data_IF_220288321822
#
_entry.id   IF_220288321822
#
_cell.length_a   1.000
_cell.length_b   1.000
_cell.length_c   1.000
_cell.angle_alpha   90.00
_cell.angle_beta   90.00
_cell.angle_gamma   90.00
#
_symmetry.space_group_name_H-M   'P 1'
#
loop_
_entity.id
_entity.type
_entity.pdbx_description
1 polymer ?
#
# COMPACT_ATOMS: atom_id res chain seq x y z
N UNK A 1 -19.03 14.58 3.87
CA UNK A 1 -17.20 14.82 3.83
C UNK A 1 -17.04 15.66 2.96
N UNK A 2 -15.63 16.41 3.79
CA UNK A 2 -14.75 17.49 3.00
C UNK A 2 -13.36 17.34 2.91
N UNK A 3 -12.72 17.27 2.03
CA UNK A 3 -11.47 17.83 1.88
C UNK A 3 -11.07 18.97 1.80
N UNK A 4 -10.34 19.40 2.40
CA UNK A 4 -9.42 20.87 2.54
C UNK A 4 -8.09 20.41 1.59
N UNK A 5 -7.64 20.93 0.60
CA UNK A 5 -6.56 21.18 -0.27
C UNK A 5 -5.95 22.39 -0.69
N UNK A 6 -5.12 22.66 -0.89
CA UNK A 6 -4.75 23.89 -1.89
C UNK A 6 -5.47 24.72 -1.90
N UNK A 7 -5.86 25.32 -0.48
CA UNK A 7 -6.89 26.28 -0.49
C UNK A 7 -8.27 25.98 -0.92
N UNK A 8 -8.63 24.75 -1.62
CA UNK A 8 -9.77 24.60 -1.74
C UNK A 8 -10.83 23.54 -1.08
N UNK A 9 -11.89 23.27 -0.88
CA UNK A 9 -12.53 22.72 -0.47
C UNK A 9 -13.62 21.49 -1.24
N UNK A 10 -13.35 20.51 -1.26
CA UNK A 10 -13.94 19.55 -1.83
C UNK A 10 -14.97 18.42 -1.42
N UNK A 11 -16.11 18.27 -1.54
CA UNK A 11 -17.49 17.52 -1.34
C UNK A 11 -17.37 16.10 -1.68
N UNK A 12 -17.71 15.10 -0.96
CA UNK A 12 -17.79 13.56 -1.12
C UNK A 12 -18.66 12.74 -0.49
N UNK A 13 -19.39 11.84 -0.62
CA UNK A 13 -20.17 11.38 0.25
C UNK A 13 -19.31 9.89 0.66
N UNK A 14 -19.92 9.50 1.85
CA UNK A 14 -19.57 7.73 2.05
C UNK A 14 -20.62 7.25 1.24
N UNK A 15 -19.61 5.98 0.82
CA UNK A 15 -20.46 4.76 0.00
C UNK A 15 -21.08 3.99 1.30
N UNK A 16 -21.52 2.85 1.14
CA UNK A 16 -22.47 2.58 2.15
C UNK A 16 -21.63 1.47 2.85
N UNK A 17 -20.42 1.02 2.76
CA UNK A 17 -19.30 0.73 3.38
C UNK A 17 -18.81 1.39 4.23
N UNK A 18 -18.99 3.09 4.05
CA UNK A 18 -18.57 3.68 5.13
C UNK A 18 -17.16 4.66 4.39
N UNK A 19 -16.68 4.03 3.56
CA UNK A 19 -15.43 4.64 2.89
C UNK A 19 -15.79 6.18 2.35
N UNK A 20 -15.12 6.60 1.38
CA UNK A 20 -14.93 7.47 0.71
C UNK A 20 -14.10 8.14 -0.50
N UNK A 21 -13.90 8.16 -1.56
CA UNK A 21 -13.17 9.12 -2.38
C UNK A 21 -13.23 10.22 -2.98
N UNK A 22 -12.20 10.98 -2.93
CA UNK A 22 -11.93 12.26 -3.38
C UNK A 22 -11.64 12.07 -5.12
N UNK A 23 -11.30 12.53 -5.99
CA UNK A 23 -10.96 12.98 -7.46
C UNK A 23 -10.69 14.33 -7.25
N UNK A 24 -9.22 14.36 -7.29
CA UNK A 24 -8.66 15.95 -7.43
C UNK A 24 -7.52 15.77 -8.40
N UNK A 25 -8.00 16.77 -9.46
CA UNK A 25 -7.22 17.42 -10.75
C UNK A 25 -5.72 17.92 -9.55
N UNK A 26 -4.66 17.42 -10.70
CA UNK A 26 -3.07 17.79 -10.31
C UNK A 26 -3.37 19.26 -10.12
N UNK A 27 -2.74 19.76 -9.68
CA UNK A 27 -1.93 20.86 -9.35
C UNK A 27 -0.32 20.92 -9.70
N UNK A 28 -0.38 22.07 -10.77
CA UNK A 28 1.36 21.42 -11.22
C UNK A 28 1.68 22.59 -10.24
N UNK A 29 0.96 23.79 -9.41
CA UNK A 29 2.02 24.03 -8.27
C UNK A 29 2.26 23.56 -7.19
N UNK A 30 1.89 22.20 -6.94
CA UNK A 30 2.39 21.63 -6.11
C UNK A 30 3.48 20.82 -5.89
N UNK A 31 3.95 20.52 -4.84
CA UNK A 31 5.36 20.26 -4.77
C UNK A 31 5.57 18.48 -4.85
N UNK A 32 6.46 17.81 -5.05
CA UNK A 32 6.67 16.34 -5.12
C UNK A 32 7.15 15.98 -3.67
N UNK A 33 6.82 14.45 -3.74
CA UNK A 33 6.82 13.80 -2.30
C UNK A 33 5.85 13.90 -1.41
N UNK A 34 5.48 13.55 -0.36
CA UNK A 34 4.68 13.20 0.50
C UNK A 34 3.83 14.67 0.83
N UNK A 35 2.35 14.77 0.66
CA UNK A 35 1.87 16.17 0.69
C UNK A 35 0.58 15.87 1.66
N UNK A 36 0.51 16.58 2.59
CA UNK A 36 -0.80 16.51 3.55
C UNK A 36 -1.93 16.98 3.51
N UNK A 37 -2.82 16.49 3.91
CA UNK A 37 -4.25 17.34 3.38
C UNK A 37 -5.30 16.79 4.76
N UNK A 38 -5.75 17.55 4.74
CA UNK A 38 -7.52 17.39 5.92
C UNK A 38 -8.72 17.04 5.48
N UNK A 39 -9.01 16.06 6.06
CA UNK A 39 -10.71 15.59 5.77
C UNK A 39 -11.43 16.16 7.27
N UNK A 40 -12.59 16.28 6.62
CA UNK A 40 -13.62 17.02 7.93
C UNK A 40 -15.22 15.93 7.32
N UNK A 41 -15.25 15.87 8.50
CA UNK A 41 -17.04 15.34 8.41
C UNK A 41 -17.83 16.23 9.61
N UNK A 42 -18.98 16.08 9.14
CA UNK A 42 -20.06 16.85 10.00
C UNK A 42 -20.93 15.97 10.56
N UNK A 43 -20.82 15.68 11.80
CA UNK A 43 -21.81 14.51 12.42
C UNK A 43 -22.10 14.72 14.21
N UNK A 44 -23.48 15.06 14.00
CA UNK A 44 -24.17 16.15 14.99
C UNK A 44 -23.97 17.60 15.47
N UNK A 45 -23.41 18.45 14.89
CA UNK A 45 -23.12 19.41 15.18
C UNK A 45 -21.76 19.71 15.52
N UNK A 46 -20.92 18.66 15.34
CA UNK A 46 -19.62 18.61 15.47
C UNK A 46 -18.84 18.25 14.76
N UNK A 47 -17.43 19.13 14.44
CA UNK A 47 -16.55 18.44 13.06
C UNK A 47 -15.76 17.99 13.88
N UNK A 48 -15.48 16.60 13.35
CA UNK A 48 -14.16 15.65 13.19
C UNK A 48 -13.58 15.91 11.92
N UNK A 49 -11.80 16.25 12.24
CA UNK A 49 -10.91 16.50 11.43
C UNK A 49 -10.11 15.22 11.43
N UNK A 50 -9.47 14.74 10.45
CA UNK A 50 -8.39 13.89 10.39
C UNK A 50 -7.49 14.39 9.25
N UNK A 51 -6.16 14.11 9.75
CA UNK A 51 -5.34 14.12 8.50
C UNK A 51 -4.56 13.26 8.23
N UNK A 52 -4.70 13.27 6.47
CA UNK A 52 -3.74 12.06 5.89
C UNK A 52 -2.45 12.98 4.97
N UNK A 53 -2.31 12.08 3.77
CA UNK A 53 -0.99 12.50 2.92
C UNK A 53 -1.51 11.27 1.75
N UNK A 54 -1.07 11.62 0.82
CA UNK A 54 -0.52 11.28 -0.44
C UNK A 54 0.80 11.78 -0.90
N UNK A 55 1.15 10.81 -2.09
CA UNK A 55 2.65 10.64 -2.80
C UNK A 55 2.41 11.30 -4.22
N UNK A 56 2.95 12.61 -4.19
CA UNK A 56 3.21 12.81 -5.71
C UNK A 56 4.69 12.27 -5.92
N UNK A 57 4.95 11.70 -6.76
CA UNK A 57 6.44 11.17 -7.45
C UNK A 57 7.13 12.17 -7.99
N UNK A 58 8.55 12.15 -8.05
CA UNK A 58 9.29 13.09 -8.63
C UNK A 58 9.52 12.35 -9.96
N UNK A 59 9.59 13.53 -10.95
CA UNK A 59 9.97 12.67 -12.52
C UNK A 59 11.35 11.48 -12.48
N UNK A 60 11.05 10.89 -13.12
CA UNK A 60 12.67 9.61 -12.72
C UNK A 60 12.35 8.72 -11.66
N UNK A 61 11.37 8.82 -10.51
CA UNK A 61 11.66 8.03 -9.57
C UNK A 61 11.10 6.74 -9.89
N UNK A 62 11.46 5.25 -8.96
CA UNK A 62 10.69 4.48 -9.23
C UNK A 62 9.49 4.21 -8.21
N UNK A 63 8.49 3.85 -8.71
CA UNK A 63 7.51 2.95 -8.13
C UNK A 63 7.95 1.37 -6.66
N UNK A 64 8.26 1.13 -5.95
CA UNK A 64 8.49 0.09 -5.59
C UNK A 64 7.06 -0.51 -4.93
N UNK A 65 6.49 -1.62 -5.17
CA UNK A 65 5.74 -2.12 -4.43
C UNK A 65 5.90 -3.65 -3.93
N UNK A 66 5.41 -4.07 -2.72
CA UNK A 66 5.78 -4.51 -2.18
C UNK A 66 4.47 -5.16 -1.08
N UNK A 67 4.85 -6.79 -1.35
CA UNK A 67 3.86 -7.26 -0.88
C UNK A 67 4.19 -7.34 1.26
N UNK A 68 3.36 -7.37 1.95
CA UNK A 68 3.69 -7.44 3.15
C UNK A 68 4.12 -8.77 3.96
N UNK A 69 3.01 -9.81 3.89
CA UNK A 69 3.28 -10.99 4.79
C UNK A 69 3.87 -11.80 3.69
N UNK A 70 5.22 -12.30 4.61
CA UNK A 70 6.10 -13.39 3.97
C UNK A 70 7.33 -12.81 3.33
N UNK A 71 7.11 -11.39 3.08
CA UNK A 71 8.27 -10.72 2.09
C UNK A 71 8.85 -9.75 2.92
N UNK A 72 8.24 -8.85 4.12
CA UNK A 72 9.21 -8.47 5.00
C UNK A 72 8.58 -9.24 6.62
N UNK A 73 7.20 -9.52 6.74
CA UNK A 73 7.08 -9.58 7.92
C UNK A 73 6.72 -11.32 7.97
N UNK A 74 7.41 -12.01 8.89
CA UNK A 74 7.39 -13.63 8.93
C UNK A 74 6.42 -14.05 9.58
N UNK A 75 6.00 -14.41 8.93
CA UNK A 75 4.37 -15.65 8.88
C UNK A 75 4.45 -16.76 9.21
N UNK A 76 4.08 -17.60 10.80
CA UNK A 76 4.56 -18.75 11.20
C UNK A 76 3.82 -19.98 10.33
N UNK A 77 2.20 -19.49 9.44
CA UNK A 77 1.30 -20.45 9.73
C UNK A 77 0.45 -20.42 8.14
N UNK A 78 -0.27 -21.49 8.09
CA UNK A 78 -1.01 -21.73 7.23
C UNK A 78 -2.55 -21.16 7.21
N UNK A 79 -3.06 -20.21 7.71
CA UNK A 79 -3.77 -18.90 7.71
C UNK A 79 -3.33 -17.95 8.25
N UNK A 80 -2.56 -16.59 7.52
CA UNK A 80 -2.23 -15.66 8.21
C UNK A 80 -2.43 -14.80 8.89
N UNK A 81 -4.19 -14.35 8.74
CA UNK A 81 -4.88 -13.41 8.99
C UNK A 81 -5.42 -13.61 10.54
N UNK A 82 -5.78 -14.82 10.56
CA UNK A 82 -6.02 -15.29 11.94
C UNK A 82 -5.07 -15.11 13.12
N UNK A 83 -3.76 -15.37 12.37
CA UNK A 83 -2.81 -15.51 13.78
C UNK A 83 -2.06 -14.58 13.65
N UNK A 84 -2.12 -13.47 12.54
CA UNK A 84 -1.42 -12.31 12.25
C UNK A 84 -2.27 -11.58 13.37
N UNK A 85 -3.77 -11.24 13.74
CA UNK A 85 -4.31 -10.76 14.77
C UNK A 85 -4.05 -11.00 15.90
N UNK A 86 -4.41 -12.50 16.33
CA UNK A 86 -3.83 -12.60 17.55
C UNK A 86 -2.25 -11.98 18.28
N UNK A 87 -1.77 -12.56 17.07
CA UNK A 87 0.22 -12.23 17.50
C UNK A 87 -0.18 -10.51 17.49
N UNK A 88 -1.09 -9.58 16.90
CA UNK A 88 -1.08 -8.76 17.03
C UNK A 88 -0.95 -7.51 18.43
N UNK A 89 -1.63 -8.34 18.92
CA UNK A 89 -2.16 -7.73 20.16
C UNK A 89 -1.06 -8.59 21.43
N UNK A 90 0.18 -8.99 21.12
CA UNK A 90 0.79 -9.87 22.06
C UNK A 90 2.17 -8.79 22.15
N UNK A 91 2.39 -7.80 20.86
CA UNK A 91 3.95 -7.31 21.03
C UNK A 91 4.47 -6.84 19.63
N UNK A 92 3.81 -5.73 18.99
CA UNK A 92 4.36 -4.81 17.53
C UNK A 92 6.31 -5.04 17.60
N UNK A 93 6.40 -4.97 19.29
CA UNK A 93 8.55 -4.94 18.88
C UNK A 93 8.98 -6.08 18.94
N UNK A 94 8.23 -7.75 19.19
CA UNK A 94 8.62 -8.91 19.27
C UNK A 94 8.67 -9.77 18.10
N UNK A 95 8.18 -9.33 16.56
CA UNK A 95 8.38 -9.49 15.50
C UNK A 95 9.54 -9.58 14.72
N UNK A 96 9.99 -10.42 14.43
CA UNK A 96 11.17 -10.68 13.57
C UNK A 96 10.67 -10.10 12.05
N UNK A 97 11.66 -9.32 11.37
CA UNK A 97 11.89 -8.74 10.33
C UNK A 97 12.97 -9.82 9.73
N UNK A 98 12.85 -10.02 8.55
CA UNK A 98 13.94 -11.09 7.96
C UNK A 98 15.21 -10.15 7.59
N UNK A 99 16.25 -10.68 7.51
CA UNK A 99 17.64 -10.15 7.65
C UNK A 99 17.91 -9.60 6.25
N UNK A 100 18.48 -8.13 6.81
CA UNK A 100 18.66 -7.20 5.47
C UNK A 100 17.19 -7.00 4.86
N UNK A 101 16.24 -7.09 5.27
CA UNK A 101 14.97 -6.57 4.42
C UNK A 101 14.99 -5.15 4.63
N UNK A 102 15.51 -4.16 5.49
CA UNK A 102 15.41 -3.17 5.93
C UNK A 102 16.35 -2.38 5.49
N UNK A 103 17.71 -3.06 5.12
CA UNK A 103 18.52 -2.26 4.46
C UNK A 103 18.75 -2.29 2.77
N UNK A 104 17.65 -3.31 2.64
CA UNK A 104 17.17 -3.86 1.05
C UNK A 104 16.10 -2.48 0.62
N UNK A 105 15.20 -2.43 1.61
CA UNK A 105 14.44 -1.23 1.38
C UNK A 105 14.56 -0.01 1.30
N UNK A 106 15.82 0.14 2.62
CA UNK A 106 16.33 1.75 2.39
C UNK A 106 17.22 2.03 1.43
N UNK A 107 17.84 0.84 0.90
CA UNK A 107 18.45 1.12 -0.49
C UNK A 107 17.69 1.44 -1.85
N UNK A 108 16.42 0.68 -1.91
CA UNK A 108 15.36 0.82 -2.83
C UNK A 108 14.94 2.55 -2.68
N UNK A 109 14.85 2.91 -1.28
CA UNK A 109 13.95 4.11 -1.23
C UNK A 109 15.10 4.88 -1.67
N UNK A 110 15.89 5.35 -1.75
CA UNK A 110 17.09 6.15 -2.45
C UNK A 110 17.59 6.34 -3.26
N UNK A 111 17.31 4.75 -4.08
CA UNK A 111 18.22 4.27 -5.76
C UNK A 111 17.64 5.40 -6.65
N UNK A 112 18.52 5.43 -7.61
CA UNK A 112 18.78 6.18 -8.45
C UNK A 112 18.45 7.99 -8.05
N UNK A 113 18.51 8.21 -6.64
CA UNK A 113 18.08 9.82 -6.39
C UNK A 113 19.79 10.54 -6.01
N UNK A 114 19.52 11.32 -6.80
CA UNK A 114 21.42 12.46 -6.48
C UNK A 114 20.84 13.70 -5.16
N UNK A 115 19.54 13.54 -4.57
CA UNK A 115 19.09 14.72 -3.50
C UNK A 115 18.55 13.28 -2.14
N UNK A 116 19.55 13.37 -0.92
CA UNK A 116 18.94 12.62 -0.01
C UNK A 116 17.91 12.70 0.36
N UNK A 117 17.23 13.77 0.27
CA UNK A 117 15.54 14.16 0.57
C UNK A 117 14.69 13.81 -0.45
N UNK A 118 15.14 13.41 -1.18
CA UNK A 118 14.13 12.80 -2.40
C UNK A 118 14.06 10.97 -2.20
N UNK A 119 12.67 10.53 -1.95
CA UNK A 119 12.35 9.12 -1.84
C UNK A 119 11.81 8.93 -3.40
N UNK A 120 12.12 7.10 -3.70
CA UNK A 120 11.25 6.52 -4.50
C UNK A 120 9.55 6.58 -3.87
N UNK A 121 8.22 6.69 -4.80
CA UNK A 121 7.63 5.96 -3.74
C UNK A 121 7.45 4.71 -3.52
N UNK A 122 6.77 4.46 -2.13
CA UNK A 122 6.57 2.92 -2.13
C UNK A 122 4.93 2.51 -1.84
N UNK A 123 4.67 1.33 -1.71
CA UNK A 123 3.41 0.87 -2.16
C UNK A 123 3.57 -0.24 -1.74
N UNK A 124 2.62 -0.60 -0.28
CA UNK A 124 2.45 -1.79 0.52
C UNK A 124 1.33 -2.60 0.06
N UNK A 125 1.14 -3.72 -0.64
CA UNK A 125 -0.14 -4.11 -1.26
C UNK A 125 -0.47 -5.66 -0.56
N UNK A 126 -1.46 -5.77 0.68
CA UNK A 126 -1.50 -6.75 1.13
C UNK A 126 -2.89 -7.49 1.02
N UNK A 127 -3.26 -8.95 1.16
CA UNK A 127 -4.78 -9.14 1.45
C UNK A 127 -5.32 -9.15 2.54
N UNK A 128 -4.74 -8.67 3.17
CA UNK A 128 -4.78 -8.30 4.96
C UNK A 128 -5.77 -7.14 4.96
N UNK A 129 -7.04 -7.05 5.84
CA UNK A 129 -7.82 -6.62 5.99
C UNK A 129 -7.90 -5.12 6.41
N UNK A 130 -8.32 -4.03 6.46
CA UNK A 130 -8.66 -2.58 6.97
C UNK A 130 -8.27 -2.32 8.07
N UNK A 131 -8.82 -3.29 9.54
CA UNK A 131 -8.84 -3.48 10.33
C UNK A 131 -6.82 -3.40 10.71
N UNK A 132 -6.01 -3.72 9.91
CA UNK A 132 -4.71 -3.91 10.40
C UNK A 132 -4.48 -2.95 10.03
N UNK A 133 -4.50 -1.76 9.30
CA UNK A 133 -4.36 -0.71 8.90
C UNK A 133 -3.20 -0.15 9.91
N UNK A 134 -3.46 0.39 11.29
CA UNK A 134 -2.55 1.57 11.93
C UNK A 134 -1.74 0.16 13.07
N UNK A 135 -1.77 -1.19 12.51
CA UNK A 135 -0.90 -1.90 13.40
C UNK A 135 0.50 -1.73 12.18
N UNK A 136 0.05 -2.28 10.98
CA UNK A 136 1.10 -1.78 9.82
C UNK A 136 1.91 -1.20 9.55
N UNK A 137 1.09 0.53 10.04
CA UNK A 137 1.90 1.14 10.40
C UNK A 137 3.10 1.41 11.27
N UNK A 138 2.07 1.27 12.36
CA UNK A 138 3.45 1.15 13.41
C UNK A 138 4.59 0.24 13.79
N UNK A 139 3.86 -1.14 12.75
CA UNK A 139 5.37 -2.22 12.39
C UNK A 139 6.67 -1.56 11.77
N UNK A 140 6.12 -0.72 10.16
CA UNK A 140 6.85 -0.31 9.47
C UNK A 140 7.57 1.07 10.13
N UNK A 141 7.10 1.79 11.17
CA UNK A 141 7.96 2.85 11.66
C UNK A 141 8.92 2.38 12.48
N UNK A 142 8.13 0.69 13.85
CA UNK A 142 9.44 0.37 14.71
C UNK A 142 10.70 -0.38 13.85
N UNK A 143 10.39 -0.73 12.61
CA UNK A 143 11.65 -1.30 12.08
C UNK A 143 12.22 -0.64 10.93
N UNK A 144 11.78 1.35 10.98
CA UNK A 144 12.45 1.77 9.98
C UNK A 144 12.28 1.46 8.45
N UNK A 145 10.99 0.87 8.15
CA UNK A 145 10.71 0.32 6.70
C UNK A 145 10.56 1.86 6.22
N UNK A 146 10.42 1.73 5.34
CA UNK A 146 10.26 3.45 4.21
C UNK A 146 8.69 3.43 4.47
N UNK A 147 8.16 4.84 3.91
CA UNK A 147 6.81 4.99 4.25
C UNK A 147 6.43 4.88 2.99
N UNK A 148 5.29 4.37 2.71
CA UNK A 148 4.13 3.47 1.87
C UNK A 148 2.99 4.30 2.19
N UNK A 149 2.14 4.63 0.99
CA UNK A 149 0.64 3.85 0.45
C UNK A 149 0.39 2.29 0.95
N UNK A 150 -0.58 2.54 2.05
CA UNK A 150 -1.15 0.84 2.21
C UNK A 150 -2.61 1.06 1.39
N UNK A 151 -2.60 -0.45 0.24
CA UNK A 151 -3.31 -0.72 -0.07
C UNK A 151 -3.73 -2.37 0.62
N UNK A 152 -5.12 -2.12 1.51
CA UNK A 152 -5.26 -3.30 2.17
C UNK A 152 -6.56 -3.69 1.74
N UNK A 153 -6.74 -5.03 1.83
CA UNK A 153 -7.85 -5.85 1.38
C UNK A 153 -9.33 -5.30 1.97
N UNK A 154 -10.74 -4.44 0.63
CA UNK A 154 -11.88 -3.86 1.81
C UNK A 154 -12.48 -4.92 2.27
N UNK A 155 -13.40 -4.47 3.30
CA UNK A 155 -13.92 -5.38 4.20
C UNK A 155 -14.93 -5.66 3.73
N UNK A 156 -14.88 -6.58 2.91
CA UNK A 156 -16.53 -7.37 2.16
C UNK A 156 -17.80 -7.20 3.38
N UNK A 157 -18.62 -6.23 2.65
CA UNK A 157 -20.17 -6.02 3.63
C UNK A 157 -21.49 -6.50 3.17
N UNK A 158 -21.10 -7.12 1.76
CA UNK A 158 -22.44 -7.20 1.08
C UNK A 158 -22.30 -9.06 0.90
N UNK A 159 -23.20 -10.27 1.00
CA UNK A 159 -23.44 -11.29 0.94
C UNK A 159 -23.09 -11.44 -1.50
N UNK A 160 -23.79 -10.49 -1.62
CA UNK A 160 -23.35 -10.10 -3.24
C UNK A 160 -22.01 -10.39 -3.50
N UNK A 161 -21.57 -9.99 -2.97
CA UNK A 161 -19.72 -9.74 -3.05
C UNK A 161 -19.25 -11.87 -3.26
N UNK A 162 -19.89 -12.50 -2.12
CA UNK A 162 -19.38 -13.87 -2.21
C UNK A 162 -19.97 -14.32 -3.42
N UNK A 163 -20.95 -14.16 -4.08
CA UNK A 163 -21.81 -15.16 -4.89
C UNK A 163 -20.87 -15.02 -6.43
N UNK A 164 -19.90 -13.54 -7.02
CA UNK A 164 -19.41 -13.20 -8.13
C UNK A 164 -17.80 -13.30 -8.15
N UNK A 165 -17.49 -13.79 -6.47
CA UNK A 165 -15.88 -14.20 -6.75
C UNK A 165 -15.49 -15.37 -6.45
N UNK A 166 -16.21 -16.59 -7.25
CA UNK A 166 -15.91 -17.73 -6.77
C UNK A 166 -14.38 -18.52 -7.32
N UNK A 167 -13.67 -17.11 -7.28
CA UNK A 167 -11.97 -17.28 -7.57
C UNK A 167 -11.15 -16.54 -6.29
N UNK A 168 -10.96 -17.01 -5.41
CA UNK A 168 -9.70 -16.09 -4.41
C UNK A 168 -9.52 -14.87 -4.44
N UNK A 169 -9.15 -14.39 -3.22
CA UNK A 169 -8.46 -12.96 -3.06
C UNK A 169 -7.37 -12.20 -4.10
N UNK A 170 -6.54 -13.36 -4.67
CA UNK A 170 -5.37 -12.94 -6.04
C UNK A 170 -6.58 -11.74 -6.60
N UNK A 171 -7.17 -12.26 -7.22
CA UNK A 171 -7.76 -10.65 -8.26
C UNK A 171 -7.87 -9.02 -7.04
N UNK A 172 -7.97 -9.64 -6.13
CA UNK A 172 -8.01 -8.35 -5.53
C UNK A 172 -5.90 -7.60 -5.55
N UNK A 173 -5.30 -8.20 -4.97
CA UNK A 173 -4.33 -8.25 -5.06
C UNK A 173 -3.78 -7.03 -6.22
N UNK A 174 -3.66 -8.17 -7.56
CA UNK A 174 -3.63 -7.79 -9.12
C UNK A 174 -4.42 -6.58 -9.30
N UNK A 175 -5.74 -6.60 -9.08
CA UNK A 175 -6.49 -5.58 -9.35
C UNK A 175 -5.52 -3.80 -8.98
N UNK A 176 -5.37 -3.88 -7.33
CA UNK A 176 -4.54 -2.62 -6.66
C UNK A 176 -3.10 -2.47 -7.07
N UNK A 177 -2.39 -3.81 -7.65
CA UNK A 177 -0.98 -2.75 -8.79
C UNK A 177 -1.58 -2.70 -9.29
N UNK A 178 -2.02 -3.44 -10.30
CA UNK A 178 -2.88 -1.78 -11.83
C UNK A 178 -3.41 -1.49 -11.86
N UNK A 179 -3.82 -1.04 -10.68
CA UNK A 179 -4.28 0.52 -10.51
C UNK A 179 -3.44 1.54 -10.34
N UNK A 180 -2.02 0.84 -9.43
CA UNK A 180 -1.10 2.11 -8.93
C UNK A 180 -0.28 2.43 -10.50
N UNK A 181 -0.29 1.19 -11.22
CA UNK A 181 0.72 1.55 -12.56
C UNK A 181 0.09 2.01 -13.72
N UNK A 182 -1.21 1.90 -13.84
CA UNK A 182 -2.05 2.98 -14.32
C UNK A 182 -2.63 4.72 -14.01
N UNK A 183 -2.92 4.12 -12.80
CA UNK A 183 -2.20 5.74 -12.46
C UNK A 183 -0.83 6.37 -12.18
N UNK A 184 -0.09 6.21 -11.85
CA UNK A 184 1.32 6.67 -12.10
C UNK A 184 1.87 5.92 -13.19
N UNK A 185 1.73 6.16 -14.77
CA UNK A 185 2.05 5.21 -15.77
C UNK A 185 3.47 5.60 -16.48
N UNK A 186 4.30 6.63 -15.86
CA UNK A 186 5.25 7.24 -16.40
C UNK A 186 6.66 6.78 -15.12
N UNK A 187 5.82 5.95 -14.11
CA UNK A 187 7.22 5.34 -13.35
C UNK A 187 7.86 4.41 -14.17
N UNK A 188 8.68 3.66 -13.13
CA UNK A 188 9.67 2.29 -13.55
C UNK A 188 9.36 1.64 -12.59
N UNK A 189 8.86 0.35 -12.30
CA UNK A 189 8.45 -0.51 -11.19
C UNK A 189 9.09 -1.72 -10.48
N UNK A 190 9.71 -1.78 -9.08
CA UNK A 190 10.49 -2.66 -8.90
C UNK A 190 9.39 -3.39 -7.83
N UNK A 191 9.19 -4.51 -8.22
CA UNK A 191 8.00 -5.81 -7.53
C UNK A 191 9.07 -6.57 -6.36
N UNK A 192 8.28 -6.39 -5.47
CA UNK A 192 9.09 -7.36 -4.32
C UNK A 192 7.68 -8.44 -3.37
N UNK A 193 8.06 -9.56 -3.24
CA UNK A 193 7.24 -10.72 -3.16
C UNK A 193 7.76 -12.05 -2.69
N UNK A 194 7.24 -13.15 -2.35
CA UNK A 194 7.69 -14.00 -1.87
C UNK A 194 7.70 -15.47 -2.85
N UNK A 195 7.60 -16.59 -2.58
CA UNK A 195 7.08 -17.86 -2.83
C UNK A 195 5.77 -18.51 -2.46
N UNK A 196 5.38 -18.08 -0.98
CA UNK A 196 4.64 -18.82 -0.37
C UNK A 196 3.60 -18.65 -1.14
N UNK A 197 3.19 -17.57 -1.40
CA UNK A 197 1.73 -17.32 -2.22
C UNK A 197 2.00 -17.34 -3.59
N UNK A 198 0.59 -16.94 -3.82
CA UNK A 198 0.87 -16.33 -5.72
C UNK A 198 1.43 -15.48 -6.25
N UNK A 199 2.60 -15.02 -5.36
CA UNK A 199 2.53 -13.53 -5.88
C UNK A 199 3.72 -13.76 -6.98
N UNK A 200 4.67 -14.73 -7.50
CA UNK A 200 5.13 -15.22 -9.02
C UNK A 200 4.22 -15.12 -9.96
N UNK A 201 3.47 -16.10 -9.86
CA UNK A 201 2.21 -15.57 -10.74
C UNK A 201 1.81 -14.60 -11.18
N UNK A 202 1.05 -13.94 -10.04
CA UNK A 202 0.74 -12.34 -10.07
C UNK A 202 1.68 -11.45 -10.87
N UNK A 203 2.76 -11.53 -10.25
CA UNK A 203 3.70 -10.65 -11.10
C UNK A 203 4.12 -10.70 -12.75
N UNK A 204 4.66 -12.07 -13.00
CA UNK A 204 4.61 -12.11 -14.13
C UNK A 204 3.30 -11.75 -15.29
N UNK A 205 2.65 -12.26 -14.89
CA UNK A 205 0.55 -11.19 -15.01
C UNK A 205 1.09 -9.77 -15.44
N UNK A 206 1.12 -8.87 -14.33
CA UNK A 206 2.15 -7.59 -14.65
C UNK A 206 2.67 -7.47 -15.23
N UNK A 207 3.93 -8.35 -15.59
CA UNK A 207 4.89 -7.79 -16.53
C UNK A 207 4.43 -8.16 -17.70
N UNK A 208 3.39 -9.22 -18.48
CA UNK A 208 2.71 -9.33 -19.94
C UNK A 208 2.26 -7.73 -19.95
N UNK A 209 1.83 -7.11 -18.95
CA UNK A 209 0.32 -6.13 -19.90
C UNK A 209 1.12 -5.13 -19.34
N UNK A 210 2.54 -4.84 -18.55
CA UNK A 210 2.68 -3.90 -18.14
C UNK A 210 4.58 -3.86 -18.60
N UNK A 211 5.27 -4.23 -19.57
CA UNK A 211 6.31 -4.77 -19.81
C UNK A 211 6.80 -3.59 -19.83
N UNK A 212 7.30 -2.39 -20.18
CA UNK A 212 8.03 -1.40 -20.41
C UNK A 212 8.16 -0.49 -18.66
N UNK A 213 6.98 -0.95 -18.01
CA UNK A 213 6.69 -0.29 -16.47
C UNK A 213 8.10 -1.26 -15.94
N UNK A 214 7.62 -2.53 -15.47
CA UNK A 214 8.44 -3.31 -14.69
C UNK A 214 9.81 -3.31 -15.14
N UNK A 215 10.52 -3.17 -13.93
CA UNK A 215 12.22 -3.00 -13.72
C UNK A 215 12.57 -4.56 -13.58
N UNK A 216 12.17 -4.73 -12.41
CA UNK A 216 12.83 -5.76 -11.87
C UNK A 216 11.91 -6.45 -10.99
N UNK A 217 11.86 -7.97 -10.72
CA UNK A 217 10.87 -8.29 -9.68
C UNK A 217 12.05 -9.52 -9.21
N UNK A 218 11.49 -8.96 -7.88
CA UNK A 218 12.50 -9.63 -6.82
C UNK A 218 11.10 -10.97 -5.76
N UNK A 219 11.57 -12.10 -5.78
CA UNK A 219 10.83 -13.09 -4.79
C UNK A 219 11.90 -13.61 -4.04
N UNK A 220 11.23 -13.52 -3.07
CA UNK A 220 12.05 -14.38 -1.91
C UNK A 220 11.45 -15.69 -1.81
N UNK A 221 12.98 -16.38 -1.58
CA UNK A 221 12.23 -17.62 -1.73
C UNK A 221 12.03 -18.08 0.21
N UNK A 222 11.01 -18.37 0.66
CA UNK A 222 10.56 -18.58 1.93
C UNK A 222 11.26 -20.07 2.78
N UNK A 223 11.70 -20.82 1.81
CA UNK A 223 12.15 -22.18 2.11
C UNK A 223 11.04 -22.97 2.60
N UNK A 224 10.56 -23.71 1.91
CA UNK A 224 9.46 -24.81 2.63
C UNK A 224 10.17 -25.85 2.75
#
# INVERSE_FOLDING_TARGET
MYLKYNNSTIRTRTLDDGYFKFCIPVDATVGFGWIDYEVSIIHNNETIVEKGSYIRPTKGSLGIISDIDDTFLISYTSNPLKKLYVLLFRNVSSRKIYRNVVSHYQALSSAGRNNKNEQNAFFYVSSSEWNLYTFIIRFTEIHKLPRAVLLLKDIKTSLKDFVFTGRGGHNHKFEKIKHILEFYPNLKYVLLGDDSQEDPFLYENICKIFPVNVKAVYIRQTGS
#
